data_IF_002653957684
#
_entry.id   IF_002653957684
#
_cell.length_a   1.000
_cell.length_b   1.000
_cell.length_c   1.000
_cell.angle_alpha   90.00
_cell.angle_beta   90.00
_cell.angle_gamma   90.00
#
_symmetry.space_group_name_H-M   'P 1'
#
loop_
_entity.id
_entity.type
_entity.pdbx_description
1 polymer ?
#
# COMPACT_ATOMS: atom_id res chain seq x y z
N UNK A 1 -12.26 24.60 8.01
CA UNK A 1 -12.96 23.15 7.21
C UNK A 1 -12.21 22.76 8.56
N UNK A 2 -13.12 21.56 8.93
CA UNK A 2 -12.48 19.93 8.94
C UNK A 2 -11.85 19.51 8.34
N UNK A 3 -10.77 19.57 8.80
CA UNK A 3 -9.32 18.94 7.91
C UNK A 3 -10.00 17.39 7.40
N UNK A 4 -10.31 16.85 6.22
CA UNK A 4 -10.53 15.50 5.89
C UNK A 4 -9.76 14.44 6.37
N UNK A 5 -10.40 13.94 7.28
CA UNK A 5 -9.92 12.55 8.03
C UNK A 5 -8.41 11.21 7.42
N UNK A 6 -9.22 11.05 6.11
CA UNK A 6 -8.64 10.39 5.00
C UNK A 6 -7.81 11.46 4.14
N UNK A 7 -6.28 10.58 3.80
CA UNK A 7 -6.08 11.28 2.57
C UNK A 7 -6.73 11.00 1.22
N UNK A 8 -6.72 12.23 0.41
CA UNK A 8 -6.90 12.23 -1.04
C UNK A 8 -5.89 11.04 -1.75
N UNK A 9 -6.61 10.70 -2.77
CA UNK A 9 -6.20 10.00 -4.17
C UNK A 9 -4.76 10.71 -4.08
N UNK A 10 -4.55 12.00 -5.03
CA UNK A 10 -2.97 13.11 -4.83
C UNK A 10 -2.40 12.59 -3.66
N UNK A 11 -2.76 12.84 -2.35
CA UNK A 11 -2.30 12.92 -1.39
C UNK A 11 -1.43 12.21 -0.92
N UNK A 12 -2.35 10.85 -1.33
CA UNK A 12 -1.75 9.26 -1.16
C UNK A 12 -0.65 9.09 -1.89
N UNK A 13 -1.14 9.05 -3.13
CA UNK A 13 0.22 9.13 -3.83
C UNK A 13 1.36 9.58 -3.90
N UNK A 14 1.68 10.59 -3.24
CA UNK A 14 2.46 11.30 -2.79
C UNK A 14 3.32 10.75 -1.67
N UNK A 15 2.40 10.48 -0.56
CA UNK A 15 2.96 9.80 0.40
C UNK A 15 3.38 7.86 0.32
N UNK A 16 2.93 7.38 -0.87
CA UNK A 16 3.66 6.33 -1.15
C UNK A 16 4.90 6.26 -1.63
N UNK A 17 5.08 7.44 -2.75
CA UNK A 17 6.23 7.79 -3.31
C UNK A 17 6.98 7.67 -2.43
N UNK A 18 7.02 8.43 -1.28
CA UNK A 18 7.82 9.02 0.20
C UNK A 18 8.42 7.48 0.89
N UNK A 19 7.21 6.78 1.35
CA UNK A 19 7.18 5.61 1.75
C UNK A 19 8.28 4.97 0.94
N UNK A 20 7.82 4.48 -0.36
CA UNK A 20 8.62 4.05 -1.33
C UNK A 20 10.22 4.17 -1.04
N UNK A 21 10.60 5.74 -1.76
CA UNK A 21 12.01 6.11 -1.70
C UNK A 21 12.99 5.50 -0.79
N UNK A 22 12.28 5.72 0.97
CA UNK A 22 12.55 5.39 1.96
C UNK A 22 12.72 3.81 2.41
N UNK A 23 11.84 2.88 1.80
CA UNK A 23 11.42 1.85 2.31
C UNK A 23 12.79 0.69 1.73
N UNK A 24 12.42 1.33 0.07
CA UNK A 24 13.02 0.32 -1.45
C UNK A 24 14.13 1.08 -0.99
N UNK A 25 15.62 0.41 -0.64
CA UNK A 25 16.37 0.86 -0.41
C UNK A 25 17.72 -0.06 -1.83
N UNK A 26 17.42 -0.65 -2.19
CA UNK A 26 17.74 -1.66 -3.35
C UNK A 26 16.59 -2.00 -4.37
N UNK A 27 16.40 -1.57 -5.32
CA UNK A 27 15.42 -1.67 -6.34
C UNK A 27 15.39 -2.92 -6.92
N UNK A 28 17.14 -2.90 -7.52
CA UNK A 28 17.48 -4.04 -8.26
C UNK A 28 17.46 -5.54 -7.29
N UNK A 29 17.46 -5.44 -6.66
CA UNK A 29 17.32 -7.04 -5.48
C UNK A 29 15.82 -7.43 -5.76
N UNK A 30 14.49 -6.47 -6.19
CA UNK A 30 13.02 -6.53 -6.44
C UNK A 30 13.53 -7.52 -8.24
N UNK A 31 14.52 -6.56 -8.53
CA UNK A 31 14.79 -7.11 -9.90
C UNK A 31 15.03 -8.77 -10.26
N UNK A 32 15.96 -9.31 -9.68
CA UNK A 32 15.92 -10.73 -9.69
C UNK A 32 15.35 -11.72 -10.18
N UNK A 33 14.35 -11.44 -9.75
CA UNK A 33 12.77 -12.24 -10.29
C UNK A 33 12.74 -11.82 -11.56
N UNK A 34 12.95 -12.58 -12.65
CA UNK A 34 12.41 -12.14 -14.07
C UNK A 34 10.92 -12.57 -14.02
N UNK A 35 10.02 -12.09 -15.00
CA UNK A 35 10.21 -11.07 -16.31
C UNK A 35 8.72 -10.17 -15.98
N UNK A 36 9.57 -9.43 -14.99
CA UNK A 36 8.20 -8.22 -14.91
C UNK A 36 8.95 -7.19 -13.73
N UNK A 37 9.45 -6.49 -14.34
CA UNK A 37 10.52 -5.54 -13.80
C UNK A 37 9.90 -4.47 -12.88
N UNK A 38 10.45 -4.84 -11.17
CA UNK A 38 9.89 -3.67 -10.34
C UNK A 38 9.75 -2.24 -10.29
N UNK A 39 9.63 -1.60 -11.94
CA UNK A 39 9.12 -0.82 -12.25
C UNK A 39 7.15 -1.36 -12.41
N UNK A 40 7.01 -2.11 -11.70
CA UNK A 40 5.78 -3.24 -11.49
C UNK A 40 4.74 -2.44 -10.15
N UNK A 41 4.82 -1.05 -10.51
CA UNK A 41 3.89 -0.04 -10.11
C UNK A 41 2.96 -0.16 -11.58
N UNK A 42 3.65 -0.25 -12.83
CA UNK A 42 3.28 0.03 -13.57
C UNK A 42 2.10 -0.92 -14.42
N UNK A 43 1.66 -1.84 -13.94
CA UNK A 43 1.08 -3.28 -14.41
C UNK A 43 -0.84 -3.19 -13.34
N UNK A 44 -0.49 -2.71 -11.92
CA UNK A 44 -1.76 -2.10 -11.17
C UNK A 44 -1.64 -0.32 -11.24
N UNK A 45 -1.64 0.45 -12.52
CA UNK A 45 -1.94 1.48 -12.50
C UNK A 45 -2.93 1.88 -10.93
N UNK A 46 -2.67 3.18 -10.21
CA UNK A 46 -3.20 3.48 -9.37
C UNK A 46 -4.85 3.73 -9.45
N UNK A 47 -4.83 4.47 -10.83
CA UNK A 47 -6.15 4.41 -11.38
C UNK A 47 -7.28 2.80 -11.46
N UNK A 48 -6.48 2.20 -12.11
CA UNK A 48 -6.72 0.45 -11.98
C UNK A 48 -7.36 0.62 -9.83
N UNK A 49 -6.62 0.38 -9.39
CA UNK A 49 -6.82 0.32 -8.04
C UNK A 49 -8.02 1.31 -7.42
N UNK A 50 -7.98 2.80 -7.86
CA UNK A 50 -9.04 3.58 -7.52
C UNK A 50 -10.62 2.94 -8.21
N UNK A 51 -10.32 2.40 -9.46
CA UNK A 51 -11.41 1.75 -10.20
C UNK A 51 -11.93 0.61 -9.41
N UNK A 52 -10.56 -0.26 -8.82
CA UNK A 52 -11.44 -1.68 -8.54
C UNK A 52 -12.18 -1.22 -7.06
N UNK A 53 -11.60 -0.42 -6.17
CA UNK A 53 -11.77 0.18 -4.56
C UNK A 53 -13.79 1.07 -4.88
N UNK A 54 -13.64 1.66 -6.14
CA UNK A 54 -14.64 1.83 -6.22
C UNK A 54 -16.06 1.00 -6.72
N UNK A 55 -15.73 -0.16 -7.45
CA UNK A 55 -16.34 -1.18 -7.91
C UNK A 55 -16.68 -1.89 -6.57
N UNK A 56 -16.10 -2.07 -5.32
CA UNK A 56 -16.19 -3.25 -4.41
C UNK A 56 -16.96 -2.82 -3.84
N UNK A 57 -16.66 -1.71 -3.33
CA UNK A 57 -17.49 -0.41 -2.47
C UNK A 57 -17.22 -0.99 -1.03
N UNK A 58 -16.01 -1.34 -0.70
CA UNK A 58 -15.88 -1.74 0.79
C UNK A 58 -16.49 -1.35 1.99
N UNK A 59 -16.76 -1.82 2.94
CA UNK A 59 -17.17 -1.38 4.26
C UNK A 59 -16.31 -2.02 5.08
N UNK A 60 -16.81 -1.11 6.36
CA UNK A 60 -16.33 -1.44 7.79
C UNK A 60 -16.58 -2.53 8.22
N UNK A 61 -17.40 -3.77 7.79
CA UNK A 61 -17.10 -4.74 8.21
C UNK A 61 -16.48 -5.81 7.11
N UNK A 62 -15.95 -5.40 6.39
CA UNK A 62 -15.39 -6.32 5.32
C UNK A 62 -14.12 -6.54 5.69
N UNK A 63 -13.04 -7.13 5.17
CA UNK A 63 -12.04 -7.86 5.33
C UNK A 63 -11.65 -7.47 3.80
N UNK A 64 -9.91 -7.28 3.91
CA UNK A 64 -9.55 -6.93 2.28
C UNK A 64 -8.13 -7.66 2.45
N UNK A 65 -7.99 -8.99 1.89
CA UNK A 65 -7.03 -9.28 1.38
C UNK A 65 -5.88 -9.65 0.38
N UNK A 66 -4.93 -9.19 -0.04
CA UNK A 66 -4.08 -9.38 -0.91
C UNK A 66 -2.85 -10.72 -0.94
N UNK A 67 -2.89 -11.55 -1.74
CA UNK A 67 -2.21 -12.50 -2.05
C UNK A 67 -0.91 -12.69 -2.71
N UNK A 68 -0.02 -13.14 -2.42
CA UNK A 68 1.67 -12.04 -3.04
C UNK A 68 1.49 -10.45 -3.35
N UNK A 69 1.26 -10.11 -1.97
CA UNK A 69 1.17 -8.82 -1.80
C UNK A 69 2.81 -8.28 -2.38
N UNK A 70 3.30 -8.67 -2.62
CA UNK A 70 4.88 -7.82 -2.60
C UNK A 70 5.31 -7.10 -1.75
N UNK A 71 5.92 -5.70 -2.12
CA UNK A 71 6.32 -4.61 -1.46
C UNK A 71 4.92 -3.97 -0.22
N UNK A 72 3.48 -4.29 -0.78
CA UNK A 72 2.80 -3.98 -0.20
C UNK A 72 1.66 -3.01 -0.29
N UNK A 73 2.37 -2.30 -1.84
CA UNK A 73 1.62 -0.90 -2.39
C UNK A 73 -0.11 -1.46 -2.20
N UNK A 74 -0.83 -2.27 -2.92
CA UNK A 74 -2.01 -2.54 -3.04
C UNK A 74 -2.49 -2.38 -1.29
N UNK A 75 -2.33 -3.04 -0.46
CA UNK A 75 -2.90 -2.98 0.71
C UNK A 75 -2.69 -1.91 1.69
N UNK A 76 -1.40 -0.56 1.19
CA UNK A 76 -1.62 0.29 1.70
C UNK A 76 -2.64 1.32 1.28
N UNK A 77 -2.55 0.81 -0.52
CA UNK A 77 -3.93 2.09 -1.32
C UNK A 77 -5.08 1.44 -0.23
N UNK A 78 -5.24 0.49 -0.34
CA UNK A 78 -7.04 -0.19 0.17
C UNK A 78 -7.01 0.94 1.45
N UNK A 79 -6.22 0.38 2.07
CA UNK A 79 -6.04 0.68 3.58
C UNK A 79 -6.12 3.12 3.41
N UNK A 80 -5.04 2.98 2.83
CA UNK A 80 -5.88 4.59 3.02
C UNK A 80 -6.89 5.01 2.36
N UNK A 81 -7.11 4.44 1.51
CA UNK A 81 -8.50 4.97 0.41
C UNK A 81 -10.03 4.34 1.15
N UNK A 82 -9.76 3.29 1.50
CA UNK A 82 -11.21 2.63 1.86
C UNK A 82 -11.36 2.38 3.00
N UNK A 83 -13.11 2.47 3.86
CA UNK A 83 -13.31 2.26 4.88
C UNK A 83 -13.30 1.03 5.10
N UNK A 84 -12.71 -0.08 5.68
CA UNK A 84 -12.69 -1.09 5.70
C UNK A 84 -12.61 -1.69 7.08
N UNK A 85 -12.85 -3.21 7.75
CA UNK A 85 -12.49 -3.62 8.98
C UNK A 85 -10.67 -3.59 9.66
N UNK A 86 -10.30 -4.33 8.37
CA UNK A 86 -8.67 -4.51 8.40
C UNK A 86 -8.89 -4.89 6.84
N UNK A 87 -7.21 -4.71 6.57
CA UNK A 87 -6.27 -5.29 5.01
C UNK A 87 -5.42 -5.72 5.71
N UNK A 88 -5.15 -7.37 4.49
CA UNK A 88 -3.93 -7.85 4.73
C UNK A 88 -2.91 -8.25 3.33
N UNK A 89 -1.93 -8.04 3.56
CA UNK A 89 -0.89 -8.73 2.29
C UNK A 89 -0.14 -10.13 3.00
N UNK A 90 -0.02 -10.91 2.07
CA UNK A 90 1.12 -11.70 2.80
C UNK A 90 1.44 -11.94 1.36
N UNK A 91 2.54 -11.75 1.88
CA UNK A 91 3.99 -12.06 0.92
C UNK A 91 5.27 -13.50 1.13
N UNK A 92 4.98 -14.68 0.20
CA UNK A 92 5.94 -15.73 0.55
C UNK A 92 7.41 -15.17 0.39
N UNK A 93 7.87 -14.44 -0.97
CA UNK A 93 9.03 -14.38 -0.60
C UNK A 93 10.06 -13.16 0.64
N UNK A 94 11.49 -13.78 1.18
CA UNK A 94 11.53 -12.81 2.22
C UNK A 94 11.84 -11.32 1.48
N UNK A 95 12.72 -11.10 0.18
CA UNK A 95 13.12 -9.87 -0.37
C UNK A 95 11.53 -8.70 -0.20
N UNK A 96 10.66 -9.25 -0.86
CA UNK A 96 9.82 -8.24 -0.51
C UNK A 96 9.03 -8.10 0.26
N UNK A 97 8.86 -9.19 1.26
CA UNK A 97 8.64 -9.08 2.77
C UNK A 97 8.94 -8.35 3.87
N UNK A 98 10.37 -8.50 3.20
CA UNK A 98 11.27 -7.32 4.21
C UNK A 98 11.39 -5.86 3.80
N UNK A 99 10.98 -5.69 2.49
CA UNK A 99 10.47 -4.45 1.97
C UNK A 99 9.24 -3.63 2.31
N UNK A 100 8.25 -4.98 2.54
CA UNK A 100 6.68 -4.63 3.26
C UNK A 100 6.81 -4.11 4.14
N UNK A 101 7.57 -4.57 5.06
CA UNK A 101 7.42 -3.88 7.22
C UNK A 101 7.94 -2.73 6.76
N UNK A 102 9.22 -2.85 6.08
CA UNK A 102 9.65 -1.72 5.98
C UNK A 102 8.62 -0.27 5.51
N UNK A 103 7.86 -0.21 4.32
CA UNK A 103 7.14 -0.02 3.78
C UNK A 103 6.01 0.33 4.80
N UNK A 104 5.48 -0.48 5.63
CA UNK A 104 4.44 -0.17 6.42
C UNK A 104 5.25 0.59 7.58
N UNK A 105 6.15 0.46 8.15
CA UNK A 105 6.60 1.74 9.34
C UNK A 105 6.76 2.85 9.02
N UNK A 106 6.98 2.91 7.19
CA UNK A 106 7.42 4.49 6.68
C UNK A 106 5.90 5.27 6.25
N UNK A 107 5.33 4.18 5.96
CA UNK A 107 3.68 4.38 5.93
C UNK A 107 2.70 5.12 7.26
N UNK A 108 3.02 4.27 8.39
CA UNK A 108 2.09 4.67 9.53
C UNK A 108 3.17 6.40 10.05
N UNK A 109 4.34 6.13 9.87
CA UNK A 109 5.13 7.43 10.11
C UNK A 109 4.57 8.71 8.99
N UNK A 110 4.21 8.61 7.82
CA UNK A 110 3.92 9.48 6.97
C UNK A 110 2.76 10.08 7.17
N UNK A 111 1.76 8.89 7.03
CA UNK A 111 0.50 9.03 7.61
C UNK A 111 0.37 9.85 8.99
N UNK A 112 0.73 9.70 10.02
CA UNK A 112 0.97 10.05 11.08
C UNK A 112 1.40 11.63 11.08
N UNK A 113 2.39 12.13 10.49
CA UNK A 113 2.57 13.54 9.74
C UNK A 113 1.71 14.36 9.31
N UNK A 114 1.07 13.63 8.27
CA UNK A 114 0.52 14.32 7.50
C UNK A 114 -0.99 14.13 8.50
N UNK A 115 -1.42 14.28 9.78
CA UNK A 115 -2.23 13.74 10.27
C UNK A 115 -3.64 13.02 9.53
N UNK A 116 -3.52 12.00 8.31
CA UNK A 116 -4.12 11.39 8.17
C UNK A 116 -4.77 10.12 8.68
N UNK A 117 -5.70 9.83 8.50
CA UNK A 117 -6.23 8.42 8.96
C UNK A 117 -5.98 7.08 8.00
N UNK A 118 -6.32 6.02 8.35
CA UNK A 118 -6.45 4.92 7.59
C UNK A 118 -6.91 3.90 8.65
N UNK A 119 -7.14 2.57 7.64
CA UNK A 119 -8.28 0.80 7.89
C UNK A 119 -6.63 0.40 8.44
N UNK A 120 -7.04 0.05 9.76
CA UNK A 120 -5.97 -1.13 10.21
C UNK A 120 -5.79 -2.21 9.38
N UNK A 121 -4.31 -2.23 9.15
CA UNK A 121 -3.28 -3.26 8.32
C UNK A 121 -2.67 -3.79 8.53
N UNK A 122 -2.11 -5.00 8.05
CA UNK A 122 -0.90 -6.32 8.40
C UNK A 122 -0.42 -6.61 7.27
N UNK A 123 1.13 -6.31 6.83
CA UNK A 123 1.61 -7.46 6.09
C UNK A 123 2.68 -8.20 6.62
N UNK A 124 2.29 -9.33 6.74
CA UNK A 124 3.37 -10.99 6.43
C UNK A 124 3.74 -11.59 5.47
N UNK A 125 4.49 -12.55 5.97
CA UNK A 125 5.16 -12.90 5.15
C UNK A 125 4.53 -14.53 5.71
#
# INVERSE_FOLDING_TARGET
>A
APLEKRATSKLFRHILAQVYSRAVTDPDKLRAYEPFSPSVYGETSPDLIDSILKLINLTEDQTFIDLGSGVGNVVLHVAALANCKHVYGIEYEEIPATYARAMADEFRSWMRWYGKQYSEFQLDQ
#
